data_IF_469741463067
#
_entry.id   IF_469741463067
#
_cell.length_a   1.000
_cell.length_b   1.000
_cell.length_c   1.000
_cell.angle_alpha   90.00
_cell.angle_beta   90.00
_cell.angle_gamma   90.00
#
_symmetry.space_group_name_H-M   'P 1'
#
loop_
_entity.id
_entity.type
_entity.pdbx_description
1 polymer ?
#
# COMPACT_ATOMS: atom_id res chain seq x y z
N UNK A 1 31.84 -32.96 -58.76
CA UNK A 1 32.23 -32.51 -57.48
C UNK A 1 30.76 -32.00 -56.74
N UNK A 2 30.81 -32.71 -55.48
CA UNK A 2 29.46 -32.78 -54.93
C UNK A 2 30.10 -31.32 -53.78
N UNK A 3 28.84 -30.98 -53.74
CA UNK A 3 28.38 -29.75 -52.32
C UNK A 3 27.28 -29.76 -51.60
N UNK A 4 27.41 -30.54 -50.80
CA UNK A 4 26.16 -30.46 -49.31
C UNK A 4 27.15 -29.73 -48.52
N UNK A 5 26.07 -28.67 -48.11
CA UNK A 5 25.96 -27.82 -47.26
C UNK A 5 24.88 -27.72 -46.69
N UNK A 6 24.32 -28.71 -45.62
CA UNK A 6 23.86 -28.49 -44.00
C UNK A 6 23.25 -27.18 -43.84
N UNK A 7 21.38 -27.26 -44.11
CA UNK A 7 20.34 -26.62 -43.41
C UNK A 7 20.84 -26.03 -41.35
N UNK A 8 21.27 -25.64 -40.56
CA UNK A 8 21.56 -25.46 -39.56
C UNK A 8 20.00 -24.95 -39.07
N UNK A 9 19.49 -25.90 -38.65
CA UNK A 9 18.29 -25.46 -37.43
C UNK A 9 18.59 -24.72 -36.26
N UNK A 10 18.60 -23.74 -36.28
CA UNK A 10 18.79 -22.93 -35.31
C UNK A 10 17.39 -23.16 -33.94
N UNK A 11 17.80 -24.25 -33.12
CA UNK A 11 16.72 -23.86 -31.96
C UNK A 11 17.21 -23.11 -30.69
N UNK A 12 15.79 -22.02 -31.14
CA UNK A 12 16.05 -20.91 -29.86
C UNK A 12 15.22 -21.53 -28.66
N UNK A 13 15.82 -21.67 -27.97
CA UNK A 13 15.21 -22.17 -26.49
C UNK A 13 15.11 -21.09 -25.76
N UNK A 14 13.75 -20.93 -26.11
CA UNK A 14 12.78 -19.77 -24.96
C UNK A 14 13.11 -20.23 -23.83
N UNK A 15 14.01 -20.06 -22.83
CA UNK A 15 14.16 -20.33 -20.96
C UNK A 15 12.96 -19.98 -20.95
N UNK A 16 11.70 -20.02 -20.39
CA UNK A 16 10.56 -19.24 -19.61
C UNK A 16 11.42 -19.53 -18.43
N UNK A 17 11.94 -18.67 -17.93
CA UNK A 17 12.80 -18.53 -16.62
C UNK A 17 11.03 -17.90 -14.93
N UNK A 18 10.74 -19.13 -14.85
CA UNK A 18 9.54 -18.95 -13.88
C UNK A 18 10.41 -18.86 -12.49
N UNK A 19 10.32 -17.43 -12.36
CA UNK A 19 10.60 -16.83 -11.24
C UNK A 19 10.08 -17.81 -9.99
N UNK A 20 10.65 -18.37 -8.76
CA UNK A 20 9.68 -19.27 -7.85
C UNK A 20 9.86 -17.90 -7.36
N UNK A 21 7.96 -18.43 -6.71
CA UNK A 21 7.16 -17.85 -6.04
C UNK A 21 7.86 -17.13 -4.74
N UNK A 22 7.95 -16.09 -4.21
CA UNK A 22 8.30 -14.91 -3.10
C UNK A 22 7.82 -16.06 -1.71
N UNK A 23 9.01 -16.15 -0.55
CA UNK A 23 8.34 -16.89 0.21
C UNK A 23 7.39 -15.58 1.51
N UNK A 24 6.56 -16.24 2.40
CA UNK A 24 5.87 -15.29 3.12
C UNK A 24 7.05 -14.45 3.93
N UNK A 25 8.24 -14.73 4.23
CA UNK A 25 9.05 -13.63 4.67
C UNK A 25 9.34 -12.77 4.01
N UNK A 26 9.69 -12.94 2.73
CA UNK A 26 10.22 -12.21 1.69
C UNK A 26 9.14 -11.36 1.39
N UNK A 27 7.44 -11.31 1.03
CA UNK A 27 6.50 -10.82 0.79
C UNK A 27 6.28 -9.71 2.19
N UNK A 28 6.32 -9.97 3.15
CA UNK A 28 5.88 -9.02 4.13
C UNK A 28 6.94 -8.57 4.63
N UNK A 29 8.29 -8.76 4.50
CA UNK A 29 9.56 -7.80 4.42
C UNK A 29 8.86 -6.54 4.93
N UNK A 30 9.89 -5.55 5.74
CA UNK A 30 9.78 -4.16 6.18
C UNK A 30 10.51 -3.49 4.56
N UNK A 31 9.88 -2.49 3.82
CA UNK A 31 10.68 -1.92 2.46
C UNK A 31 12.12 -1.48 3.25
N UNK A 32 13.16 -1.61 2.62
CA UNK A 32 14.03 -1.87 3.10
C UNK A 32 14.91 0.33 2.89
N UNK A 33 14.45 0.91 2.96
CA UNK A 33 14.27 2.42 2.63
C UNK A 33 13.39 3.17 1.75
N UNK A 34 12.44 3.95 2.93
CA UNK A 34 11.82 5.34 2.01
C UNK A 34 12.56 6.07 1.92
N UNK A 35 12.21 6.69 0.73
CA UNK A 35 12.56 8.14 0.60
C UNK A 35 11.57 9.13 0.76
N UNK A 36 11.53 10.03 2.03
CA UNK A 36 10.30 10.98 1.99
C UNK A 36 9.63 11.53 0.89
N UNK A 37 10.52 11.84 0.07
CA UNK A 37 10.34 12.35 -1.13
C UNK A 37 9.10 11.72 -1.94
N UNK A 38 9.79 10.44 -1.85
CA UNK A 38 8.99 9.57 -3.01
C UNK A 38 7.62 9.18 -2.06
N UNK A 39 7.30 9.74 -0.56
CA UNK A 39 5.96 9.59 -0.16
C UNK A 39 5.14 10.72 -0.39
N UNK A 40 5.60 12.03 -1.00
CA UNK A 40 5.20 13.01 -1.05
C UNK A 40 3.40 13.11 -2.01
N UNK A 41 2.35 13.60 -1.73
CA UNK A 41 1.17 14.33 -2.61
C UNK A 41 0.30 12.75 -2.25
N UNK A 42 -0.47 12.50 -2.63
CA UNK A 42 -2.09 12.05 -2.13
C UNK A 42 -1.98 10.53 -3.04
N UNK A 43 -2.34 9.93 -2.11
CA UNK A 43 -2.72 8.10 -2.43
C UNK A 43 -3.85 7.49 -2.09
N UNK A 44 -4.12 6.65 -3.13
CA UNK A 44 -5.93 6.92 -2.93
C UNK A 44 -6.06 5.15 -2.19
N UNK A 45 -6.90 4.90 -1.12
CA UNK A 45 -6.73 3.69 -0.79
C UNK A 45 -7.35 2.23 -1.99
N UNK A 46 -6.81 1.60 -1.96
CA UNK A 46 -7.12 0.56 -3.10
C UNK A 46 -7.91 -0.98 -1.86
N UNK A 47 -7.44 -1.31 -1.01
CA UNK A 47 -7.83 -2.34 -0.10
C UNK A 47 -7.11 -2.09 1.33
N UNK A 48 -7.54 -3.03 2.51
CA UNK A 48 -7.15 -3.37 3.44
C UNK A 48 -8.05 -4.40 3.92
N UNK A 49 -7.22 -5.57 5.09
CA UNK A 49 -7.95 -6.31 5.77
C UNK A 49 -7.45 -5.74 7.95
N UNK A 50 -7.69 -5.92 8.41
CA UNK A 50 -8.26 -5.54 9.86
C UNK A 50 -8.08 -7.52 10.59
N UNK A 51 -7.31 -7.35 11.31
CA UNK A 51 -7.49 -8.07 12.04
C UNK A 51 -8.42 -8.36 12.86
N UNK A 52 -9.24 -7.52 13.43
CA UNK A 52 -10.34 -7.48 14.29
C UNK A 52 -11.32 -7.72 13.51
N UNK A 53 -12.55 -8.64 13.14
CA UNK A 53 -14.01 -8.76 12.19
C UNK A 53 -14.59 -7.83 12.48
N UNK A 54 -15.31 -7.09 13.68
CA UNK A 54 -16.15 -6.12 13.52
C UNK A 54 -15.56 -4.74 13.04
N UNK A 55 -14.62 -4.60 12.87
CA UNK A 55 -13.91 -3.55 12.30
C UNK A 55 -13.70 -3.18 10.84
N UNK A 56 -13.40 -5.07 10.91
CA UNK A 56 -13.30 -4.99 8.90
C UNK A 56 -14.28 -4.84 8.31
N UNK A 57 -15.64 -5.02 8.69
CA UNK A 57 -16.95 -4.66 8.35
C UNK A 57 -17.06 -3.44 8.21
N UNK A 58 -16.91 -2.40 9.31
CA UNK A 58 -17.43 -1.16 9.35
C UNK A 58 -15.73 -0.21 8.15
N UNK A 59 -14.85 -1.28 8.40
CA UNK A 59 -13.91 -0.85 7.55
C UNK A 59 -14.50 -0.35 6.03
N UNK A 60 -15.19 -1.93 5.47
CA UNK A 60 -15.67 -2.32 4.48
C UNK A 60 -16.83 -1.34 4.26
N UNK A 61 -17.40 -0.31 4.78
CA UNK A 61 -18.91 0.49 4.52
C UNK A 61 -18.26 1.82 4.28
N UNK A 62 -16.91 2.24 3.83
CA UNK A 62 -16.18 3.04 3.46
C UNK A 62 -16.39 3.43 2.05
N UNK A 63 -17.09 4.72 1.18
CA UNK A 63 -17.02 4.57 -0.27
C UNK A 63 -15.65 4.84 -0.45
N UNK A 64 -15.05 5.38 0.11
CA UNK A 64 -13.02 5.56 -0.59
C UNK A 64 -12.31 5.99 0.90
N UNK A 65 -11.00 5.92 0.68
CA UNK A 65 -10.22 6.72 1.50
C UNK A 65 -9.29 6.99 0.71
N UNK A 66 -8.01 8.16 0.96
CA UNK A 66 -6.76 8.37 0.66
C UNK A 66 -6.27 8.96 2.13
N UNK A 67 -4.76 8.82 1.79
CA UNK A 67 -3.62 9.71 2.26
C UNK A 67 -2.93 10.93 1.22
N UNK A 68 -2.58 11.98 2.15
CA UNK A 68 -1.35 12.62 1.75
C UNK A 68 -0.42 13.12 2.48
N UNK A 69 0.92 12.93 2.05
CA UNK A 69 2.07 13.42 3.04
C UNK A 69 2.60 15.06 1.86
N UNK A 70 2.28 16.05 2.63
CA UNK A 70 2.46 17.12 2.41
C UNK A 70 3.71 17.35 1.67
N UNK A 71 4.35 18.60 1.05
CA UNK A 71 5.72 18.87 0.88
C UNK A 71 6.03 19.07 2.07
N UNK A 72 7.28 18.49 2.40
CA UNK A 72 8.00 19.08 3.87
C UNK A 72 9.60 19.33 3.28
N UNK A 73 10.23 20.59 4.31
CA UNK A 73 12.06 19.98 4.28
C UNK A 73 11.98 19.28 4.89
N UNK A 74 11.61 18.76 6.27
CA UNK A 74 12.04 17.43 6.76
C UNK A 74 11.99 16.34 6.68
N UNK A 75 12.59 15.31 6.53
CA UNK A 75 13.55 14.17 6.29
C UNK A 75 12.96 13.06 7.10
N UNK A 76 12.34 13.27 8.46
CA UNK A 76 11.95 12.66 9.66
C UNK A 76 10.73 12.98 10.38
N UNK A 77 10.21 14.47 10.69
CA UNK A 77 9.61 15.22 11.18
C UNK A 77 8.03 15.33 9.68
N UNK A 78 6.85 14.97 9.48
CA UNK A 78 6.51 14.95 8.20
C UNK A 78 4.89 14.99 8.68
N UNK A 79 3.82 15.94 7.70
CA UNK A 79 2.34 15.59 7.69
C UNK A 79 1.77 14.34 7.69
N UNK A 80 0.88 13.79 7.82
CA UNK A 80 0.28 12.83 7.45
C UNK A 80 -0.90 13.02 7.41
N UNK A 81 -1.50 13.70 6.27
CA UNK A 81 -3.61 13.82 6.58
C UNK A 81 -3.92 12.76 5.76
N UNK A 82 -5.27 12.40 6.52
CA UNK A 82 -6.00 11.11 6.16
C UNK A 82 -7.66 11.84 5.38
N UNK A 83 -8.52 11.48 4.76
CA UNK A 83 -9.40 11.73 3.85
C UNK A 83 -10.04 10.45 3.65
N UNK A 84 -11.61 10.47 4.58
CA UNK A 84 -12.54 8.87 4.05
C UNK A 84 -13.65 9.46 3.78
N UNK A 85 -14.43 8.82 2.93
CA UNK A 85 -16.07 8.92 2.39
C UNK A 85 -16.85 7.77 2.98
N UNK A 86 -17.72 8.38 3.58
CA UNK A 86 -18.64 7.29 4.16
C UNK A 86 -19.84 7.94 3.86
N UNK A 87 -21.00 6.96 3.42
CA UNK A 87 -22.92 7.86 3.06
C UNK A 87 -22.41 9.44 2.38
N UNK A 88 -21.58 9.24 1.83
CA UNK A 88 -21.33 10.69 0.72
C UNK A 88 -20.81 11.23 1.70
N UNK A 89 -20.58 11.17 2.77
CA UNK A 89 -19.87 12.54 3.98
C UNK A 89 -18.30 12.25 3.67
N UNK A 90 -17.59 13.34 3.70
CA UNK A 90 -16.09 13.75 4.05
C UNK A 90 -15.96 13.76 5.03
N UNK A 91 -14.56 12.95 5.84
CA UNK A 91 -14.58 12.98 7.07
C UNK A 91 -12.47 12.95 6.82
N UNK A 92 -12.11 14.23 7.74
CA UNK A 92 -10.57 14.58 7.66
C UNK A 92 -9.99 14.47 9.07
N UNK A 93 -8.72 13.69 8.88
CA UNK A 93 -8.01 13.98 10.04
C UNK A 93 -6.28 14.29 9.99
N UNK A 94 -5.68 15.00 9.98
CA UNK A 94 -3.86 15.31 10.41
C UNK A 94 -3.55 14.66 11.71
N UNK A 95 -1.97 14.33 11.25
CA UNK A 95 -1.63 13.99 12.45
C UNK A 95 0.25 13.98 11.99
N UNK A 96 1.16 14.46 12.98
CA UNK A 96 2.45 14.29 12.50
C UNK A 96 3.04 12.96 13.04
N UNK A 97 4.20 12.59 12.25
CA UNK A 97 4.46 11.50 12.44
C UNK A 97 5.79 11.89 12.17
N UNK A 98 6.70 10.73 13.01
CA UNK A 98 8.12 10.49 12.91
C UNK A 98 8.69 9.31 12.28
N UNK A 99 9.16 9.59 11.03
CA UNK A 99 9.92 8.38 10.14
C UNK A 99 11.30 8.14 10.59
N UNK A 100 11.20 6.82 11.25
CA UNK A 100 12.37 6.18 11.37
C UNK A 100 12.44 4.78 10.48
N UNK A 101 13.35 5.12 9.01
CA UNK A 101 13.82 4.32 7.72
C UNK A 101 12.46 3.85 7.41
N UNK A 102 12.28 2.53 7.40
CA UNK A 102 10.49 2.35 7.00
C UNK A 102 9.89 2.45 7.94
N UNK A 103 9.93 2.97 9.23
CA UNK A 103 8.64 3.25 10.09
C UNK A 103 8.55 4.94 10.61
N UNK A 104 6.76 4.41 10.82
CA UNK A 104 7.01 5.70 11.47
C UNK A 104 5.78 5.56 12.79
N UNK A 105 5.93 6.26 13.66
CA UNK A 105 4.91 6.76 14.81
C UNK A 105 4.19 7.83 14.73
N UNK A 106 3.40 7.83 15.43
CA UNK A 106 2.60 9.42 15.61
C UNK A 106 3.01 9.92 16.70
N UNK A 107 3.03 11.68 16.62
CA UNK A 107 3.47 12.51 17.59
C UNK A 107 2.29 13.20 18.32
N UNK A 108 1.94 13.45 19.21
CA UNK A 108 1.24 14.50 20.00
C UNK A 108 -0.44 14.23 19.79
N UNK A 109 -0.67 13.16 19.55
CA UNK A 109 -2.29 12.38 19.18
C UNK A 109 -2.63 10.96 19.97
N UNK A 110 -3.89 10.93 20.09
CA UNK A 110 -4.60 9.42 20.29
C UNK A 110 -4.27 8.25 19.85
N UNK A 111 -3.27 8.52 18.28
CA UNK A 111 -2.85 7.44 17.79
C UNK A 111 -1.02 7.50 18.25
N UNK A 112 -0.62 8.07 19.64
CA UNK A 112 0.63 7.71 19.74
C UNK A 112 1.09 6.18 20.49
N UNK A 113 0.06 5.59 20.95
CA UNK A 113 0.14 4.33 21.17
C UNK A 113 0.28 3.21 19.95
N UNK A 114 0.38 3.65 18.56
CA UNK A 114 0.53 2.79 17.24
C UNK A 114 1.52 3.31 16.55
N UNK A 115 2.11 2.23 15.78
CA UNK A 115 2.80 2.93 14.55
C UNK A 115 2.79 1.96 13.44
N UNK A 116 3.34 2.19 12.47
CA UNK A 116 3.46 1.47 11.47
C UNK A 116 4.47 1.31 10.23
N UNK A 117 5.28 0.19 9.86
CA UNK A 117 5.65 -0.13 8.85
C UNK A 117 5.28 -0.21 7.46
N UNK A 118 6.36 0.71 6.69
CA UNK A 118 6.08 0.16 5.04
C UNK A 118 6.39 -1.18 4.61
N UNK A 119 5.59 -2.06 4.17
CA UNK A 119 6.18 -3.61 3.78
C UNK A 119 6.24 -3.39 2.06
N UNK A 120 7.37 -4.11 1.64
CA UNK A 120 7.55 -4.21 0.59
C UNK A 120 6.74 -4.56 -0.43
N UNK A 121 6.51 -4.04 -1.82
CA UNK A 121 5.84 -4.34 -2.87
C UNK A 121 6.52 -4.08 -4.43
N UNK A 122 6.09 -5.12 -5.25
CA UNK A 122 6.35 -5.30 -6.42
C UNK A 122 5.51 -3.97 -7.14
N UNK A 123 4.53 -3.47 -6.59
CA UNK A 123 3.99 -1.91 -7.46
C UNK A 123 4.77 -1.05 -7.50
N UNK A 124 5.19 -0.76 -8.21
CA UNK A 124 6.10 0.90 -8.36
C UNK A 124 5.09 2.03 -7.91
N UNK A 125 3.99 2.26 -7.85
CA UNK A 125 3.29 3.13 -7.67
C UNK A 125 2.08 2.79 -6.26
N UNK A 126 2.05 1.75 -5.78
CA UNK A 126 1.61 1.15 -4.75
C UNK A 126 2.51 1.85 -3.25
N UNK A 127 1.78 2.35 -2.13
CA UNK A 127 2.37 1.99 -0.80
C UNK A 127 1.60 0.30 0.27
N UNK A 128 1.92 -0.08 0.66
CA UNK A 128 1.56 -1.42 1.75
C UNK A 128 1.98 -0.79 3.17
N UNK A 129 1.34 -0.55 4.04
CA UNK A 129 1.13 -0.05 5.03
C UNK A 129 0.89 -1.35 6.12
N UNK A 130 1.73 -1.67 6.75
CA UNK A 130 1.70 -2.55 7.81
C UNK A 130 1.36 -2.04 9.36
N UNK A 131 0.22 -1.37 10.37
CA UNK A 131 -0.17 -0.65 11.32
C UNK A 131 0.07 -1.75 12.11
N UNK A 132 0.51 -1.43 13.44
CA UNK A 132 0.36 -2.09 14.71
C UNK A 132 -0.19 -1.01 15.39
N UNK A 133 -1.55 -1.10 16.16
CA UNK A 133 -2.45 -0.55 16.69
C UNK A 133 -2.70 -0.44 17.90
N UNK A 134 -2.79 0.19 18.95
CA UNK A 134 -2.91 0.21 20.22
C UNK A 134 -2.27 -0.43 20.99
N UNK A 135 -0.76 -0.84 20.57
CA UNK A 135 0.26 -1.45 21.04
C UNK A 135 0.07 -2.61 20.89
N UNK A 136 -0.36 -3.63 19.86
CA UNK A 136 -0.50 -4.73 19.61
C UNK A 136 -1.75 -5.34 19.23
N UNK A 137 -2.72 -4.74 19.68
CA UNK A 137 -4.10 -5.62 20.64
C UNK A 137 -4.60 -5.35 19.01
N UNK A 138 -4.14 -4.59 18.07
CA UNK A 138 -4.81 -4.53 16.42
C UNK A 138 -3.98 -5.01 15.74
N UNK A 139 -4.10 -5.41 14.41
CA UNK A 139 -3.28 -5.18 13.31
C UNK A 139 -4.01 -4.77 11.86
N UNK A 140 -3.56 -3.74 11.02
CA UNK A 140 -4.38 -3.10 10.26
C UNK A 140 -3.28 -3.16 9.03
N UNK A 141 -3.76 -3.70 7.56
CA UNK A 141 -2.55 -3.87 6.72
C UNK A 141 -3.65 -2.91 5.56
N UNK A 142 -2.53 -2.10 5.20
CA UNK A 142 -3.62 -1.21 3.96
C UNK A 142 -2.69 -1.56 2.37
N UNK A 143 -3.44 -1.58 1.49
CA UNK A 143 -2.62 -0.68 0.10
C UNK A 143 -3.52 0.03 -0.43
N UNK A 144 -2.09 1.04 -0.72
CA UNK A 144 -2.57 2.57 -1.40
C UNK A 144 -1.63 2.29 -2.76
N UNK A 145 -2.33 3.55 -3.57
CA UNK A 145 -2.09 3.82 -4.93
C UNK A 145 -2.15 5.06 -5.38
N UNK A 146 -1.14 5.62 -6.15
CA UNK A 146 -1.50 6.74 -7.53
C UNK A 146 -2.46 6.79 -7.92
N UNK A 147 -2.67 5.51 -8.54
CA UNK A 147 -4.10 5.33 -9.40
C UNK A 147 -5.28 4.60 -9.22
N UNK A 148 -6.37 4.34 -9.50
CA UNK A 148 -7.08 4.46 -8.96
C UNK A 148 -7.08 2.64 -9.06
N UNK A 149 -7.12 2.09 -10.28
CA UNK A 149 -7.54 0.82 -10.50
C UNK A 149 -6.06 -0.20 -10.72
N UNK A 150 -5.49 -1.04 -10.04
CA UNK A 150 -4.65 -2.46 -9.96
C UNK A 150 -4.87 -3.52 -10.87
N UNK A 151 -3.70 -3.72 -11.61
CA UNK A 151 -3.71 -4.68 -12.36
C UNK A 151 -4.63 -6.44 -10.76
N UNK A 152 -4.25 -7.06 -11.94
CA UNK A 152 -4.32 -8.73 -11.16
C UNK A 152 -3.51 -9.10 -10.18
N UNK A 153 -2.50 -9.00 -10.48
CA UNK A 153 -1.33 -9.93 -10.13
C UNK A 153 -0.57 -9.04 -8.96
N UNK A 154 -1.02 -7.40 -8.95
CA UNK A 154 -0.55 -6.42 -7.50
C UNK A 154 -1.80 -7.11 -6.64
N UNK A 155 -2.91 -6.70 -7.11
CA UNK A 155 -3.64 -6.92 -5.89
C UNK A 155 -3.65 -8.47 -5.73
N UNK A 156 -2.98 -9.70 -6.02
CA UNK A 156 -2.77 -11.11 -5.85
C UNK A 156 -1.44 -11.24 -5.09
N UNK A 157 -0.74 -9.98 -5.11
CA UNK A 157 0.19 -10.05 -4.15
C UNK A 157 0.19 -9.44 -2.89
N UNK A 158 -1.04 -8.36 -2.51
CA UNK A 158 -1.45 -8.02 -1.97
C UNK A 158 -2.45 -8.62 -0.91
N UNK A 159 -3.01 -9.63 -1.26
CA UNK A 159 -3.74 -10.95 -1.19
C UNK A 159 -2.96 -11.92 -0.45
N UNK A 160 -1.78 -12.32 -1.16
CA UNK A 160 -0.80 -13.25 -0.66
C UNK A 160 -0.36 -12.71 0.56
N UNK A 161 0.32 -11.61 1.04
CA UNK A 161 0.77 -10.77 1.76
C UNK A 161 -0.23 -10.44 3.40
N UNK A 162 -1.72 -10.58 2.83
CA UNK A 162 -2.38 -10.69 4.09
C UNK A 162 -2.99 -12.01 4.00
N UNK A 163 -2.33 -12.63 3.57
CA UNK A 163 -2.20 -14.31 4.02
C UNK A 163 -1.07 -14.99 5.03
N UNK A 164 -0.21 -14.94 4.64
CA UNK A 164 1.01 -14.86 5.35
C UNK A 164 1.24 -13.89 6.57
N UNK A 165 0.57 -12.77 6.67
CA UNK A 165 0.02 -12.13 7.93
C UNK A 165 -1.15 -13.01 8.63
N UNK A 166 -1.78 -13.96 8.39
CA UNK A 166 -2.72 -14.56 9.08
C UNK A 166 -3.94 -13.58 9.43
N UNK A 167 -4.25 -12.86 8.48
CA UNK A 167 -5.55 -11.95 8.50
C UNK A 167 -6.36 -12.48 7.51
N UNK A 168 -7.92 -11.98 8.04
CA UNK A 168 -8.91 -12.18 7.15
C UNK A 168 -8.64 -11.08 5.99
N UNK A 169 -9.60 -11.96 4.79
CA UNK A 169 -9.17 -11.49 3.60
C UNK A 169 -9.71 -10.28 3.22
N UNK A 170 -8.93 -9.39 2.80
CA UNK A 170 -8.99 -7.95 2.10
C UNK A 170 -10.47 -7.34 1.61
N UNK A 171 -10.97 -6.55 2.03
CA UNK A 171 -11.59 -5.71 1.48
C UNK A 171 -11.41 -4.58 0.60
N UNK A 172 -11.61 -4.92 -1.29
CA UNK A 172 -11.26 -3.50 -1.92
C UNK A 172 -11.96 -2.78 -1.91
N UNK A 173 -11.84 -1.26 -2.22
CA UNK A 173 -12.45 -0.16 -2.36
C UNK A 173 -12.70 -0.23 -4.07
N UNK A 174 -14.39 0.07 -3.96
CA UNK A 174 -14.22 0.25 -5.23
C UNK A 174 -13.96 1.72 -6.31
N UNK A 175 -13.35 1.40 -7.13
CA UNK A 175 -11.96 2.18 -8.01
C UNK A 175 -13.30 3.61 -8.74
N UNK A 176 -14.07 3.46 -9.09
CA UNK A 176 -15.26 4.76 -9.30
C UNK A 176 -15.86 5.38 -8.17
N UNK A 177 -15.87 5.00 -7.01
CA UNK A 177 -16.35 5.64 -6.25
C UNK A 177 -15.17 6.85 -5.86
N UNK A 178 -16.06 8.33 -6.02
CA UNK A 178 -15.52 9.62 -5.31
C UNK A 178 -14.38 9.79 -4.52
N UNK A 179 -13.33 10.24 -4.36
CA UNK A 179 -12.79 10.23 -3.40
C UNK A 179 -12.73 11.60 -2.75
N UNK A 180 -12.51 12.01 -1.55
CA UNK A 180 -12.53 13.25 -1.12
C UNK A 180 -11.73 14.47 -1.64
N UNK A 181 -12.48 15.44 -1.83
CA UNK A 181 -11.19 16.57 -2.25
C UNK A 181 -10.52 17.05 -1.03
N UNK A 182 -9.04 17.31 -0.72
CA UNK A 182 -8.33 18.06 0.16
C UNK A 182 -8.64 19.60 0.47
N UNK A 183 -9.13 20.15 1.61
CA UNK A 183 -9.56 21.19 1.92
C UNK A 183 -8.90 22.32 0.97
N UNK A 184 -7.37 22.16 1.06
CA UNK A 184 -6.19 23.02 0.79
C UNK A 184 -6.75 23.46 -1.24
N UNK A 185 -7.02 22.64 -1.61
CA UNK A 185 -6.96 22.05 -2.77
C UNK A 185 -8.46 22.91 -3.61
N UNK A 186 -9.68 23.17 -2.32
CA UNK A 186 -11.00 24.22 -2.79
C UNK A 186 -10.68 25.52 -2.66
N UNK A 187 -9.24 25.86 -2.34
CA UNK A 187 -8.87 27.32 -2.04
C UNK A 187 -8.79 28.08 -3.53
N UNK A 188 -7.91 27.20 -4.48
CA UNK A 188 -7.38 28.23 -5.90
C UNK A 188 -8.25 28.18 -7.14
#
# INVERSE_FOLDING_TARGET
>A
MLLHKLVSFLLIFTSLVYSAPLTCEQLTQPAERIDPRNLEGTWALIGGSISYLPYLEIFGQRDSALINFPSHESVTNISYSRGKRVDGKCMYSTSNITLNGSRFTFDGTPAENSSCVFVRTSCSDCLTMLFDVDSGQRTHFYLFSRRRGLEQDEKNEFMDQVRCLQMPPPVFMDPTNQLCPWPEETLN
#
